data_IF_313313464384
#
_entry.id   IF_313313464384
#
_cell.length_a   1.000
_cell.length_b   1.000
_cell.length_c   1.000
_cell.angle_alpha   90.00
_cell.angle_beta   90.00
_cell.angle_gamma   90.00
#
_symmetry.space_group_name_H-M   'P 1'
#
loop_
_entity.id
_entity.type
_entity.pdbx_description
1 polymer ?
#
# COMPACT_ATOMS: atom_id res chain seq x y z
N UNK A 1 21.16 15.04 -56.21
CA UNK A 1 20.36 14.30 -55.72
C UNK A 1 21.21 13.92 -54.64
N UNK A 2 20.89 14.28 -53.29
CA UNK A 2 21.86 13.91 -51.98
C UNK A 2 20.88 12.88 -51.36
N UNK A 3 21.16 12.00 -51.18
CA UNK A 3 21.24 10.14 -50.34
C UNK A 3 20.68 10.38 -48.72
N UNK A 4 20.19 10.63 -47.98
CA UNK A 4 19.74 10.50 -46.59
C UNK A 4 20.35 9.46 -46.24
N UNK A 5 21.44 9.31 -45.16
CA UNK A 5 21.24 8.21 -44.09
C UNK A 5 20.69 7.83 -43.05
N UNK A 6 19.89 6.64 -43.02
CA UNK A 6 19.07 5.53 -41.70
C UNK A 6 19.59 5.68 -40.73
N UNK A 7 19.07 6.59 -39.77
CA UNK A 7 19.57 6.16 -38.34
C UNK A 7 19.49 5.20 -37.90
N UNK A 8 20.59 4.29 -37.27
CA UNK A 8 20.98 3.26 -36.72
C UNK A 8 20.02 2.96 -34.90
N UNK A 9 19.07 2.67 -35.06
CA UNK A 9 18.54 2.36 -33.53
C UNK A 9 19.25 1.95 -32.71
N UNK A 10 19.84 2.15 -31.85
CA UNK A 10 20.41 1.69 -30.35
C UNK A 10 19.69 1.04 -29.56
N UNK A 11 19.84 -0.16 -29.60
CA UNK A 11 19.16 -1.34 -29.00
C UNK A 11 20.03 -1.24 -27.86
N UNK A 12 19.47 -0.65 -26.39
CA UNK A 12 19.92 -0.66 -25.35
C UNK A 12 19.91 -2.22 -24.76
N UNK A 13 20.71 -3.42 -24.18
CA UNK A 13 20.16 -4.28 -23.26
C UNK A 13 20.02 -4.16 -21.78
N UNK A 14 18.56 -4.35 -21.49
CA UNK A 14 17.74 -3.98 -20.45
C UNK A 14 18.51 -5.14 -19.66
N UNK A 15 19.45 -5.27 -18.42
CA UNK A 15 19.69 -5.57 -17.54
C UNK A 15 18.81 -6.52 -16.62
N UNK A 16 18.44 -7.73 -17.22
CA UNK A 16 17.60 -8.18 -16.32
C UNK A 16 18.20 -8.57 -14.91
N UNK A 17 17.81 -8.08 -13.95
CA UNK A 17 17.43 -8.28 -12.31
C UNK A 17 17.38 -9.57 -12.24
N UNK A 18 18.07 -10.47 -11.58
CA UNK A 18 17.37 -12.08 -11.27
C UNK A 18 16.76 -11.93 -10.50
N UNK A 19 14.70 -12.17 -11.09
CA UNK A 19 13.64 -11.80 -10.39
C UNK A 19 13.61 -13.90 -9.67
N UNK A 20 13.69 -13.44 -8.43
CA UNK A 20 13.62 -14.68 -7.35
C UNK A 20 12.03 -14.40 -6.86
N UNK A 21 11.07 -14.60 -8.09
CA UNK A 21 9.79 -14.42 -7.67
C UNK A 21 9.39 -16.21 -6.97
N UNK A 22 8.94 -15.79 -5.61
CA UNK A 22 8.43 -17.20 -5.05
C UNK A 22 7.15 -17.07 -5.77
N UNK A 23 6.73 -18.96 -5.55
CA UNK A 23 5.81 -18.95 -6.23
C UNK A 23 3.75 -18.80 -5.60
N UNK A 24 3.25 -18.73 -6.57
CA UNK A 24 1.71 -18.26 -6.02
C UNK A 24 1.72 -18.22 -4.39
N UNK A 25 1.69 -17.41 -3.54
CA UNK A 25 1.43 -17.73 -2.44
C UNK A 25 0.20 -17.82 -1.59
N UNK A 26 -0.47 -18.88 -1.98
CA UNK A 26 -2.00 -19.18 -1.75
C UNK A 26 -2.00 -18.37 0.03
N UNK A 27 -2.61 -17.43 0.07
CA UNK A 27 -3.37 -17.55 1.35
C UNK A 27 -4.40 -18.64 1.83
N UNK A 28 -3.68 -19.31 2.80
CA UNK A 28 -4.12 -20.38 3.38
C UNK A 28 -6.20 -20.29 3.50
N UNK A 29 -6.94 -21.09 3.13
CA UNK A 29 -8.17 -20.96 4.01
C UNK A 29 -8.16 -21.62 5.97
N UNK A 30 -7.02 -21.06 6.17
CA UNK A 30 -6.93 -20.42 7.66
C UNK A 30 -8.36 -19.86 8.36
N UNK A 31 -9.61 -20.59 8.59
CA UNK A 31 -10.59 -20.24 9.55
C UNK A 31 -10.22 -19.44 10.78
N UNK A 32 -9.52 -18.15 11.27
CA UNK A 32 -9.25 -17.77 11.88
C UNK A 32 -10.80 -17.43 12.15
N UNK A 33 -11.55 -17.92 12.65
CA UNK A 33 -12.78 -17.21 14.14
C UNK A 33 -12.33 -17.49 15.65
N UNK A 34 -10.92 -16.67 15.54
CA UNK A 34 -10.54 -16.51 16.92
C UNK A 34 -11.20 -15.59 17.78
N UNK A 35 -11.64 -15.60 18.41
CA UNK A 35 -12.55 -14.55 19.42
C UNK A 35 -11.63 -13.78 19.90
N UNK A 36 -10.84 -12.63 19.07
CA UNK A 36 -10.64 -11.27 19.56
C UNK A 36 -11.52 -10.48 18.84
N UNK A 37 -12.04 -9.56 19.70
CA UNK A 37 -12.73 -8.75 19.32
C UNK A 37 -12.59 -8.02 18.04
N UNK A 38 -13.00 -8.11 16.93
CA UNK A 38 -12.22 -7.22 15.58
C UNK A 38 -12.04 -5.95 15.82
N UNK A 39 -11.39 -5.26 15.24
CA UNK A 39 -11.19 -3.39 15.24
C UNK A 39 -12.22 -3.12 14.33
N UNK A 40 -13.05 -1.95 15.22
CA UNK A 40 -14.14 -1.58 14.39
C UNK A 40 -13.49 -0.23 13.49
N UNK A 41 -14.13 0.40 12.28
CA UNK A 41 -13.64 1.28 11.74
C UNK A 41 -13.97 2.20 12.10
N UNK A 42 -14.73 2.54 13.03
CA UNK A 42 -14.57 3.95 14.08
C UNK A 42 -13.15 3.89 15.08
N UNK A 43 -12.86 3.10 15.91
CA UNK A 43 -11.60 2.38 16.74
C UNK A 43 -10.61 2.42 15.68
N UNK A 44 -10.51 2.40 14.65
CA UNK A 44 -9.06 2.41 13.73
C UNK A 44 -9.27 4.00 13.32
N UNK A 45 -10.18 4.56 13.41
CA UNK A 45 -10.30 6.20 13.23
C UNK A 45 -10.39 6.31 11.33
N UNK A 46 -10.89 4.90 11.01
CA UNK A 46 -11.22 4.86 9.33
C UNK A 46 -12.61 6.31 9.26
N UNK A 47 -13.75 5.90 9.98
CA UNK A 47 -14.84 7.02 10.27
C UNK A 47 -14.53 7.69 11.73
N UNK A 48 -14.10 8.83 11.76
CA UNK A 48 -14.70 10.06 10.49
C UNK A 48 -13.83 10.42 9.94
N UNK A 49 -12.44 9.90 9.75
CA UNK A 49 -11.36 10.74 9.69
C UNK A 49 -10.97 10.21 7.82
N UNK A 50 -11.20 9.32 7.18
CA UNK A 50 -11.16 9.22 5.80
C UNK A 50 -12.67 8.75 5.26
N UNK A 51 -13.37 8.25 5.94
CA UNK A 51 -14.83 8.07 5.53
C UNK A 51 -15.55 8.77 6.65
N UNK A 52 -16.60 9.78 5.79
CA UNK A 52 -17.85 10.20 6.81
C UNK A 52 -18.61 8.94 7.57
N UNK A 53 -19.33 8.14 6.95
CA UNK A 53 -20.16 6.64 7.60
C UNK A 53 -18.99 5.57 7.42
N UNK A 54 -19.74 4.62 8.55
CA UNK A 54 -19.35 3.55 8.31
C UNK A 54 -20.18 2.51 7.02
N UNK A 55 -19.35 1.63 6.31
CA UNK A 55 -19.38 0.60 5.13
C UNK A 55 -19.36 -0.58 5.12
N UNK A 56 -20.26 -1.30 4.51
CA UNK A 56 -20.03 -3.21 4.78
C UNK A 56 -19.18 -3.35 4.20
N UNK A 57 -18.55 -4.30 5.03
CA UNK A 57 -17.14 -5.27 4.90
C UNK A 57 -18.07 -6.44 3.71
N UNK A 58 -17.19 -6.48 2.93
CA UNK A 58 -17.61 -8.01 1.47
C UNK A 58 -16.31 -9.24 1.24
N UNK A 59 -15.54 -8.49 1.97
CA UNK A 59 -14.15 -9.41 2.06
C UNK A 59 -13.23 -8.96 2.71
N UNK A 60 -12.19 -9.62 3.13
CA UNK A 60 -10.89 -9.52 4.28
C UNK A 60 -9.88 -9.54 3.56
N UNK A 61 -9.17 -8.53 3.60
CA UNK A 61 -7.88 -7.99 2.75
C UNK A 61 -6.98 -8.10 3.82
N UNK A 62 -5.90 -9.20 3.40
CA UNK A 62 -4.71 -9.56 3.76
C UNK A 62 -3.24 -8.82 3.19
N UNK A 63 -2.85 -8.70 4.31
CA UNK A 63 -1.34 -7.87 3.43
C UNK A 63 -0.45 -8.29 4.38
N UNK A 64 0.92 -8.88 3.50
CA UNK A 64 1.83 -9.10 3.73
C UNK A 64 3.53 -8.89 3.53
N UNK A 65 4.56 -8.39 4.35
CA UNK A 65 5.03 -7.71 3.79
C UNK A 65 6.67 -8.82 3.56
N UNK A 66 7.10 -8.41 2.65
CA UNK A 66 8.00 -9.66 2.48
C UNK A 66 9.29 -9.70 3.24
N UNK A 67 9.70 -8.49 4.15
CA UNK A 67 11.04 -8.05 5.40
C UNK A 67 10.32 -8.89 6.33
N UNK A 68 9.03 -8.98 6.86
CA UNK A 68 8.26 -9.54 7.91
C UNK A 68 9.63 -10.54 8.62
N UNK A 69 9.55 -11.82 8.02
CA UNK A 69 10.52 -12.77 8.29
C UNK A 69 11.96 -12.80 8.29
N UNK A 70 12.54 -11.70 8.24
CA UNK A 70 14.37 -11.38 8.43
C UNK A 70 14.06 -10.64 9.72
N UNK A 71 13.73 -10.07 10.21
CA UNK A 71 13.67 -9.50 11.25
C UNK A 71 13.54 -10.42 12.84
N UNK A 72 13.29 -11.55 12.70
CA UNK A 72 13.33 -12.16 13.82
C UNK A 72 14.65 -12.18 14.59
N UNK A 73 16.03 -11.75 14.15
CA UNK A 73 17.02 -11.05 14.73
C UNK A 73 17.12 -9.39 15.73
N UNK A 74 16.05 -8.92 15.27
CA UNK A 74 16.18 -7.49 15.90
C UNK A 74 15.33 -6.99 17.24
N UNK A 75 15.51 -8.07 17.91
CA UNK A 75 14.04 -7.93 18.73
C UNK A 75 14.55 -7.35 20.19
N UNK A 76 15.47 -6.33 20.04
CA UNK A 76 16.40 -5.82 20.83
C UNK A 76 15.15 -4.32 21.49
N UNK A 77 14.70 -3.62 20.04
CA UNK A 77 13.95 -2.40 19.74
C UNK A 77 12.48 -2.39 19.83
N UNK A 78 11.73 -3.83 19.88
CA UNK A 78 10.20 -3.56 20.06
C UNK A 78 9.97 -3.61 21.13
N UNK A 79 11.00 -4.00 22.22
CA UNK A 79 10.07 -4.19 23.77
C UNK A 79 10.17 -2.87 23.80
N UNK A 80 10.12 -1.76 23.62
CA UNK A 80 9.96 -0.42 23.88
C UNK A 80 8.73 0.24 23.36
N UNK A 81 7.78 -0.63 22.77
CA UNK A 81 6.39 0.04 21.75
C UNK A 81 5.72 -0.92 22.29
N UNK A 82 5.51 -1.81 23.60
CA UNK A 82 4.39 -2.33 24.44
C UNK A 82 3.49 -3.25 23.41
N UNK A 83 4.26 -3.69 22.59
CA UNK A 83 3.15 -4.84 21.41
C UNK A 83 4.04 -6.14 22.18
N UNK A 84 3.30 -7.45 22.12
CA UNK A 84 3.50 -8.68 22.13
C UNK A 84 4.49 -9.05 20.67
N UNK A 85 5.57 -9.71 20.60
CA UNK A 85 5.59 -10.35 19.16
C UNK A 85 4.98 -11.51 19.25
N UNK A 86 3.95 -11.02 18.27
CA UNK A 86 3.43 -12.99 17.82
C UNK A 86 4.58 -13.46 16.55
N UNK A 87 4.79 -14.21 17.45
CA UNK A 87 5.22 -15.13 15.99
C UNK A 87 3.93 -16.10 15.15
N UNK A 88 3.78 -15.36 14.14
CA UNK A 88 2.64 -15.69 13.47
C UNK A 88 2.53 -15.13 11.95
N UNK A 89 2.57 -16.20 11.22
CA UNK A 89 2.62 -16.27 9.75
C UNK A 89 3.20 -15.00 8.71
N UNK A 90 3.67 -13.81 8.53
CA UNK A 90 3.69 -13.04 7.51
C UNK A 90 2.85 -12.17 7.43
N UNK A 91 1.52 -12.20 7.77
CA UNK A 91 0.51 -11.23 7.46
C UNK A 91 0.10 -10.30 8.74
N UNK A 92 0.07 -9.10 7.97
CA UNK A 92 -0.04 -8.17 9.27
C UNK A 92 -1.34 -7.96 9.82
N UNK A 93 -1.93 -8.04 11.01
CA UNK A 93 -2.67 -8.14 11.80
C UNK A 93 -3.76 -6.43 11.40
N UNK A 94 -5.25 -5.99 11.98
CA UNK A 94 -5.13 -4.57 11.89
C UNK A 94 -5.36 -3.68 13.18
N UNK A 95 -4.31 -3.02 12.82
CA UNK A 95 -3.50 -1.87 14.07
C UNK A 95 -2.43 -2.26 14.86
N UNK A 96 -1.66 -3.58 14.01
CA UNK A 96 -0.27 -4.26 14.46
C UNK A 96 0.17 -2.68 14.50
N UNK A 97 1.85 -2.41 14.91
CA UNK A 97 2.68 -2.25 14.69
C UNK A 97 3.87 -2.68 14.49
N UNK A 98 3.97 -1.99 13.31
CA UNK A 98 5.15 -2.27 12.21
C UNK A 98 6.68 -1.10 11.78
N UNK A 99 7.27 -1.14 12.02
CA UNK A 99 8.60 -0.66 11.43
C UNK A 99 8.38 0.26 9.67
N UNK A 100 9.06 1.06 9.76
CA UNK A 100 9.62 1.24 8.12
C UNK A 100 10.16 0.70 7.57
N UNK A 101 10.87 0.49 8.18
CA UNK A 101 12.08 -0.65 7.58
C UNK A 101 11.14 -2.11 7.39
N UNK A 102 10.51 -2.70 7.54
CA UNK A 102 9.35 -3.62 7.66
C UNK A 102 8.56 -3.29 6.50
N UNK A 103 7.80 -2.20 6.32
CA UNK A 103 7.21 -1.81 5.17
C UNK A 103 8.12 -1.02 4.20
N UNK A 104 9.23 -1.03 3.77
CA UNK A 104 9.95 -0.33 2.65
C UNK A 104 9.56 -0.78 1.67
N UNK A 105 9.58 -2.06 1.29
CA UNK A 105 8.88 -2.56 0.02
C UNK A 105 7.62 -2.98 -0.15
N UNK A 106 7.11 -3.06 -1.35
CA UNK A 106 5.97 -3.54 -1.56
C UNK A 106 5.33 -4.45 -0.79
N UNK A 107 3.90 -4.58 -0.08
CA UNK A 107 3.49 -5.98 0.51
C UNK A 107 2.89 -6.22 -0.88
N UNK A 108 2.64 -8.16 -0.43
CA UNK A 108 1.99 -8.94 -0.88
C UNK A 108 0.40 -8.75 -0.38
N UNK A 109 -0.74 -8.58 -1.35
CA UNK A 109 -2.16 -8.02 -0.56
C UNK A 109 -2.86 -9.08 -1.59
N UNK A 110 -4.07 -9.61 -0.74
CA UNK A 110 -5.20 -10.60 -1.45
C UNK A 110 -5.93 -10.32 -0.86
N UNK A 111 -6.83 -11.04 -1.06
CA UNK A 111 -8.70 -10.72 -1.11
C UNK A 111 -9.06 -12.06 -1.45
N UNK A 112 -10.31 -12.30 -0.85
CA UNK A 112 -11.30 -13.13 -1.85
C UNK A 112 -12.15 -12.03 -2.54
N UNK A 113 -12.12 -12.92 -4.53
CA UNK A 113 -12.38 -11.76 -5.28
C UNK A 113 -13.66 -12.60 -5.80
N UNK A 114 -14.33 -11.83 -6.49
CA UNK A 114 -15.47 -12.21 -7.55
C UNK A 114 -14.67 -12.72 -8.56
N UNK A 115 -15.28 -13.76 -9.42
CA UNK A 115 -15.24 -13.99 -10.80
C UNK A 115 -15.08 -12.72 -11.81
N UNK A 116 -14.07 -12.38 -12.35
CA UNK A 116 -14.31 -11.26 -13.52
C UNK A 116 -13.74 -10.03 -13.38
N UNK A 117 -13.96 -9.87 -11.74
CA UNK A 117 -14.48 -8.60 -11.13
C UNK A 117 -13.37 -7.61 -11.31
N UNK A 118 -12.58 -6.85 -10.99
CA UNK A 118 -11.36 -5.77 -11.22
C UNK A 118 -11.82 -4.85 -9.78
N UNK A 119 -10.28 -4.80 -9.26
CA UNK A 119 -10.28 -3.93 -8.48
C UNK A 119 -9.33 -2.88 -8.07
N UNK A 120 -9.58 -2.00 -7.33
CA UNK A 120 -9.14 -0.69 -7.22
C UNK A 120 -8.17 -0.68 -5.68
N UNK A 121 -7.09 -0.90 -4.99
CA UNK A 121 -6.01 -0.64 -4.36
C UNK A 121 -5.50 0.69 -3.54
N UNK A 122 -5.90 0.97 -2.85
CA UNK A 122 -5.50 2.87 -2.06
C UNK A 122 -4.43 2.20 -0.84
N UNK A 123 -3.51 2.54 -0.58
CA UNK A 123 -3.18 2.59 0.65
C UNK A 123 -2.80 4.14 0.99
N UNK A 124 -3.43 5.00 2.03
CA UNK A 124 -3.17 6.36 2.63
C UNK A 124 -3.19 6.65 3.76
N UNK A 125 -2.16 7.59 4.60
CA UNK A 125 -1.82 8.45 5.60
C UNK A 125 -2.72 9.14 5.95
N UNK A 126 -3.83 9.32 6.69
CA UNK A 126 -4.70 10.40 7.46
C UNK A 126 -4.06 11.19 8.23
N UNK A 127 -2.44 10.66 9.20
CA UNK A 127 -1.99 11.77 9.97
C UNK A 127 -0.96 12.53 9.33
N UNK A 128 -0.57 12.53 8.39
CA UNK A 128 -0.20 13.45 7.69
C UNK A 128 -0.09 15.08 7.98
N UNK A 129 0.79 15.83 8.40
CA UNK A 129 2.30 15.12 8.76
C UNK A 129 2.75 15.11 10.13
N UNK A 130 1.54 15.13 10.89
CA UNK A 130 1.35 14.30 12.79
C UNK A 130 0.08 13.91 13.10
N UNK A 131 -0.05 13.05 13.47
CA UNK A 131 -2.10 12.55 13.86
C UNK A 131 -2.38 13.83 14.68
N UNK A 132 -1.72 14.48 15.72
CA UNK A 132 -1.76 15.85 16.18
C UNK A 132 -2.03 16.90 15.55
N UNK A 133 -1.46 16.69 14.10
CA UNK A 133 -1.81 18.29 13.26
C UNK A 133 -1.79 17.64 11.80
N UNK A 134 -2.95 17.49 11.85
CA UNK A 134 -2.71 16.26 10.49
C UNK A 134 -2.64 17.62 8.62
N UNK A 135 -2.23 18.10 8.73
CA UNK A 135 -2.56 19.18 7.64
C UNK A 135 -2.18 19.43 6.41
N UNK A 136 -1.74 17.99 5.95
CA UNK A 136 -1.69 17.29 4.83
C UNK A 136 -2.58 15.87 4.80
N UNK A 137 -3.65 15.65 5.08
CA UNK A 137 -4.15 14.27 5.16
C UNK A 137 -5.02 14.77 4.52
N UNK A 138 -5.64 13.50 2.94
CA UNK A 138 -4.54 12.18 3.19
C UNK A 138 -3.40 12.35 2.43
N UNK A 139 -2.13 12.00 3.27
CA UNK A 139 -0.96 11.35 2.01
C UNK A 139 -1.49 10.15 1.35
N UNK A 140 -1.01 10.05 -0.10
CA UNK A 140 -1.00 8.74 -0.49
C UNK A 140 -0.38 8.41 -0.92
N UNK A 141 0.39 6.77 -0.30
CA UNK A 141 1.23 5.59 -0.16
C UNK A 141 1.12 5.08 -1.72
N UNK A 142 0.00 4.87 -1.98
CA UNK A 142 -0.06 4.16 -2.94
C UNK A 142 -1.34 4.04 -3.37
N UNK A 143 -1.53 3.52 -5.25
CA UNK A 143 -2.89 3.51 -6.22
C UNK A 143 -2.71 2.50 -6.81
N UNK A 144 -3.02 1.35 -6.74
CA UNK A 144 -3.28 0.58 -7.83
C UNK A 144 -4.54 0.22 -8.48
N UNK A 145 -4.85 0.12 -9.87
CA UNK A 145 -6.09 0.29 -9.92
C UNK A 145 -6.47 -1.05 -11.07
N UNK A 146 -7.16 -1.61 -11.91
CA UNK A 146 -7.26 -2.72 -12.63
C UNK A 146 -6.83 -3.66 -12.15
N UNK A 147 -7.24 -3.80 -11.22
CA UNK A 147 -6.51 -5.90 -10.65
C UNK A 147 -7.16 -6.86 -10.74
N UNK A 148 -6.84 -7.51 -11.79
CA UNK A 148 -8.13 -8.55 -12.33
C UNK A 148 -7.99 -9.58 -10.89
N UNK A 149 -9.24 -10.32 -10.72
CA UNK A 149 -9.17 -11.11 -9.59
C UNK A 149 -8.66 -10.74 -8.32
N UNK A 150 -8.22 -12.03 -7.62
CA UNK A 150 -8.16 -11.88 -6.23
C UNK A 150 -6.30 -11.51 -5.48
N UNK A 151 -5.16 -11.38 -6.43
CA UNK A 151 -4.34 -11.53 -6.46
C UNK A 151 -3.59 -10.18 -7.10
N UNK A 152 -2.46 -9.48 -5.96
CA UNK A 152 -1.53 -8.83 -6.51
C UNK A 152 0.04 -9.49 -6.80
N UNK A 153 0.24 -9.67 -8.25
CA UNK A 153 1.48 -10.26 -8.72
C UNK A 153 2.41 -9.42 -7.36
N UNK A 154 3.98 -10.19 -7.42
CA UNK A 154 4.87 -9.51 -6.56
C UNK A 154 5.95 -8.47 -8.01
N UNK A 155 5.48 -8.67 -9.12
CA UNK A 155 6.39 -8.60 -10.10
C UNK A 155 5.48 -8.26 -11.86
N UNK A 156 5.76 -7.77 -12.29
CA UNK A 156 5.41 -7.78 -13.98
C UNK A 156 3.89 -6.97 -14.46
N UNK A 157 3.89 -6.89 -15.36
CA UNK A 157 2.49 -6.32 -15.91
C UNK A 157 1.38 -6.91 -16.32
N UNK A 158 1.21 -8.21 -15.21
CA UNK A 158 0.34 -8.82 -15.40
C UNK A 158 -1.04 -9.02 -14.80
N UNK A 159 -1.30 -7.18 -13.74
CA UNK A 159 -2.90 -7.23 -13.66
C UNK A 159 -2.96 -6.14 -12.40
N UNK A 160 -2.74 -5.25 -13.40
CA UNK A 160 -2.96 -3.41 -12.51
C UNK A 160 -1.86 -2.62 -12.65
N UNK A 161 -2.17 -1.32 -12.72
CA UNK A 161 -1.75 -0.27 -13.41
C UNK A 161 -0.89 0.56 -11.89
N UNK A 162 -0.08 1.07 -11.69
CA UNK A 162 -0.14 1.75 -10.55
C UNK A 162 -0.08 3.39 -11.27
N UNK A 163 -1.26 3.87 -10.45
CA UNK A 163 -1.30 5.46 -10.15
C UNK A 163 -0.51 6.15 -9.46
N UNK A 164 -0.38 5.77 -8.24
CA UNK A 164 0.45 6.22 -7.32
C UNK A 164 1.53 5.05 -6.89
N UNK A 165 2.92 5.03 -7.68
CA UNK A 165 3.63 4.44 -7.28
C UNK A 165 3.88 3.70 -5.57
N UNK A 166 4.29 2.57 -5.27
CA UNK A 166 4.50 2.20 -3.43
C UNK A 166 5.54 3.72 -3.30
N UNK A 167 4.74 3.92 -2.08
CA UNK A 167 5.83 4.64 -0.94
C UNK A 167 5.67 4.07 0.16
N UNK A 168 7.02 3.78 0.85
CA UNK A 168 6.87 2.71 2.34
C UNK A 168 6.45 3.65 3.48
N UNK A 169 6.04 3.63 4.23
CA UNK A 169 5.82 4.41 5.83
C UNK A 169 7.37 5.18 5.74
N UNK A 170 6.69 6.22 6.39
CA UNK A 170 7.38 7.51 6.63
C UNK A 170 7.09 8.50 7.27
N UNK A 171 6.97 8.31 8.66
CA UNK A 171 6.62 8.76 9.60
C UNK A 171 7.66 10.03 10.05
N UNK A 172 7.66 11.12 10.17
CA UNK A 172 8.72 12.26 10.65
C UNK A 172 8.90 11.48 12.17
N UNK A 173 10.40 11.99 12.39
CA UNK A 173 10.99 12.28 13.52
C UNK A 173 10.05 12.65 14.39
N UNK A 174 9.74 11.89 15.70
CA UNK A 174 8.52 13.00 17.02
C UNK A 174 7.65 13.32 16.51
N UNK A 175 6.82 12.79 15.42
CA UNK A 175 5.49 12.86 15.42
C UNK A 175 4.63 11.79 16.47
N UNK A 176 5.25 10.54 16.13
CA UNK A 176 4.46 9.68 16.64
C UNK A 176 3.87 8.64 15.99
N UNK A 177 2.94 7.60 16.07
CA UNK A 177 2.66 6.60 15.38
C UNK A 177 1.38 7.16 14.32
N UNK A 178 2.10 6.92 13.02
CA UNK A 178 1.10 7.34 11.89
C UNK A 178 0.43 5.83 11.73
N UNK A 179 -1.08 5.99 11.06
CA UNK A 179 -1.89 4.96 10.52
C UNK A 179 -1.94 4.57 9.06
N UNK A 180 -1.67 3.60 8.80
CA UNK A 180 -1.43 3.26 7.13
C UNK A 180 -2.51 2.52 6.67
N UNK A 181 -3.77 2.91 6.19
CA UNK A 181 -4.62 2.33 5.32
C UNK A 181 -4.25 1.54 4.25
N UNK A 182 -5.07 0.36 3.79
CA UNK A 182 -5.33 -0.30 3.13
C UNK A 182 -6.71 -0.70 2.73
N UNK A 183 -7.09 0.59 1.41
CA UNK A 183 -8.47 0.38 1.22
C UNK A 183 -8.40 -0.19 -0.12
N UNK A 184 -9.38 -1.62 0.02
CA UNK A 184 -9.99 -2.35 -1.28
C UNK A 184 -11.40 -2.06 -2.41
N UNK A 185 -11.35 -1.90 -3.13
CA UNK A 185 -12.54 -1.50 -3.73
C UNK A 185 -13.05 -1.85 -5.39
N UNK A 186 -14.20 -2.30 -5.09
CA UNK A 186 -14.42 -3.49 -6.48
C UNK A 186 -14.96 -2.05 -7.46
N UNK A 187 -14.29 -2.10 -9.02
CA UNK A 187 -14.55 -1.49 -10.17
C UNK A 187 -16.25 -2.57 -10.33
N UNK A 188 -16.51 -1.14 -11.08
CA UNK A 188 -18.33 -1.39 -11.31
C UNK A 188 -18.44 -2.11 -12.41
N UNK A 189 -18.13 -1.93 -13.32
CA UNK A 189 -17.55 -2.33 -15.36
C UNK A 189 -16.89 -3.10 -15.41
N UNK A 190 -15.45 -3.45 -14.51
CA UNK A 190 -14.71 -4.06 -14.58
C UNK A 190 -13.91 -3.02 -15.24
N UNK A 191 -12.74 -3.12 -15.86
CA UNK A 191 -11.18 -2.68 -16.46
C UNK A 191 -11.93 -1.34 -16.93
N UNK A 192 -11.18 -0.24 -15.75
CA UNK A 192 -11.92 1.26 -15.75
C UNK A 192 -10.50 2.18 -16.81
N UNK A 193 -10.47 2.97 -17.07
CA UNK A 193 -9.63 4.10 -17.98
C UNK A 193 -8.96 5.19 -16.66
N UNK A 194 -8.30 5.63 -16.18
CA UNK A 194 -7.73 6.21 -15.67
C UNK A 194 -7.05 7.52 -16.08
N UNK A 195 -7.36 9.09 -15.64
CA UNK A 195 -6.99 10.34 -16.53
C UNK A 195 -5.03 9.87 -15.88
N UNK A 196 -4.37 10.40 -16.89
CA UNK A 196 -3.00 10.89 -16.93
C UNK A 196 -2.37 12.17 -15.57
N UNK A 197 -3.29 12.51 -15.84
CA UNK A 197 -2.57 13.33 -14.39
C UNK A 197 -3.71 12.93 -13.16
N UNK A 198 -3.79 11.71 -13.02
CA UNK A 198 -4.13 11.20 -11.47
C UNK A 198 -2.22 10.07 -11.33
N UNK A 199 -1.71 9.82 -12.44
CA UNK A 199 -0.57 9.57 -12.30
C UNK A 199 1.01 10.35 -11.50
N UNK A 200 1.56 9.84 -10.77
CA UNK A 200 2.79 10.70 -10.27
C UNK A 200 3.77 9.29 -9.88
N UNK A 201 4.51 10.03 -10.67
CA UNK A 201 5.62 8.84 -10.41
C UNK A 201 6.36 8.51 -8.87
N UNK A 202 7.32 8.06 -8.51
CA UNK A 202 8.09 8.19 -7.19
C UNK A 202 8.66 9.54 -7.22
N UNK A 203 7.91 10.37 -6.43
CA UNK A 203 7.86 11.39 -5.97
C UNK A 203 7.47 11.95 -4.65
N UNK A 204 7.97 13.14 -3.73
CA UNK A 204 7.12 13.50 -2.31
C UNK A 204 5.90 13.95 -3.11
N UNK A 205 5.84 14.99 -4.03
CA UNK A 205 5.27 16.28 -4.65
C UNK A 205 3.85 15.44 -4.82
N UNK A 206 2.47 16.11 -5.27
CA UNK A 206 1.44 15.89 -5.42
C UNK A 206 0.93 14.17 -4.59
N UNK A 207 1.09 14.33 -3.82
CA UNK A 207 0.74 12.82 -2.88
C UNK A 207 -0.38 13.83 -1.58
N UNK A 208 -0.41 14.70 -1.13
CA UNK A 208 -0.50 15.12 0.42
C UNK A 208 -1.75 15.88 -0.48
N UNK A 209 -2.74 16.13 0.51
CA UNK A 209 -3.71 16.47 0.93
C UNK A 209 -4.87 15.79 -0.40
N UNK A 210 -4.68 14.23 -0.69
CA UNK A 210 -5.21 13.33 -1.41
C UNK A 210 -6.58 13.35 -0.26
N UNK A 211 -7.62 12.25 -1.34
CA UNK A 211 -8.72 12.30 -0.39
C UNK A 211 -9.29 10.43 -1.15
N UNK A 212 -9.21 9.41 -0.49
CA UNK A 212 -9.64 8.33 -1.13
C UNK A 212 -11.10 8.20 -1.13
N UNK A 213 -11.87 9.20 -0.70
CA UNK A 213 -13.45 9.30 -0.77
C UNK A 213 -13.53 10.14 -2.38
N UNK A 214 -13.00 10.94 -2.09
CA UNK A 214 -13.07 11.51 -3.03
C UNK A 214 -12.95 10.78 -4.79
N UNK A 215 -11.38 9.95 -4.74
CA UNK A 215 -11.15 9.55 -5.71
C UNK A 215 -12.31 8.44 -5.84
N UNK A 216 -12.96 7.68 -4.29
CA UNK A 216 -14.13 7.15 -5.12
C UNK A 216 -15.42 7.17 -5.71
N UNK A 217 -15.31 8.50 -5.50
CA UNK A 217 -16.48 9.18 -6.35
C UNK A 217 -16.59 9.83 -7.51
N UNK A 218 -15.65 10.11 -7.36
CA UNK A 218 -14.97 10.38 -9.14
C UNK A 218 -14.89 9.21 -10.07
N UNK A 219 -14.82 8.06 -9.77
CA UNK A 219 -15.03 7.07 -10.02
C UNK A 219 -15.88 6.04 -10.14
N UNK A 220 -16.82 6.40 -9.40
CA UNK A 220 -17.93 5.52 -8.92
C UNK A 220 -17.50 4.23 -8.58
N UNK A 221 -16.42 4.29 -7.86
CA UNK A 221 -16.01 2.77 -7.11
C UNK A 221 -16.94 2.41 -6.08
N UNK A 222 -17.99 3.44 -5.68
CA UNK A 222 -18.76 3.04 -4.35
C UNK A 222 -17.75 3.22 -2.85
N UNK A 223 -18.60 2.00 -1.71
CA UNK A 223 -17.70 2.01 -0.93
C UNK A 223 -16.71 0.82 -0.67
N UNK A 224 -15.49 1.09 0.19
CA UNK A 224 -14.46 0.08 0.16
C UNK A 224 -15.45 -1.34 0.38
N UNK A 225 -14.70 -2.71 -0.43
CA UNK A 225 -15.12 -3.91 0.08
C UNK A 225 -14.31 -4.74 0.99
N UNK A 226 -13.21 -4.12 1.10
CA UNK A 226 -12.22 -4.76 2.27
C UNK A 226 -11.45 -3.36 2.57
N UNK A 227 -11.01 -3.23 4.24
CA UNK A 227 -10.10 -2.76 4.65
C UNK A 227 -9.18 -3.63 5.21
N UNK A 228 -7.76 -3.04 5.87
CA UNK A 228 -6.99 -2.90 7.01
C UNK A 228 -5.61 -1.83 7.15
N UNK A 229 -4.95 -2.17 8.20
CA UNK A 229 -4.16 -1.00 8.58
C UNK A 229 -3.15 -1.59 9.67
N UNK A 230 -1.89 -0.60 9.54
CA UNK A 230 -1.34 -0.64 10.57
C UNK A 230 -0.86 0.80 11.24
N UNK A 231 0.41 0.31 11.89
CA UNK A 231 0.76 1.96 12.84
C UNK A 231 2.51 1.95 12.55
N UNK A 232 2.68 3.23 11.94
CA UNK A 232 4.17 3.00 12.24
C UNK A 232 4.95 4.03 13.22
N UNK A 233 5.49 3.87 13.50
CA UNK A 233 6.45 5.46 13.78
C UNK A 233 8.20 5.05 13.14
N UNK A 234 8.74 7.03 13.48
CA UNK A 234 9.74 6.76 13.00
C UNK A 234 11.56 5.71 13.23
N UNK A 235 12.38 5.14 12.15
CA UNK A 235 13.15 4.43 12.19
C UNK A 235 14.05 5.40 11.23
N UNK A 236 15.47 5.05 11.04
CA UNK A 236 16.60 5.22 10.46
C UNK A 236 16.04 5.04 8.98
N UNK A 237 15.01 3.96 8.47
CA UNK A 237 15.04 3.62 6.82
C UNK A 237 13.91 5.15 6.85
N UNK A 238 13.39 5.75 7.07
CA UNK A 238 13.08 6.91 7.31
C UNK A 238 13.69 8.44 6.59
N UNK A 239 15.11 8.25 6.96
CA UNK A 239 16.06 8.96 6.05
C UNK A 239 16.45 8.52 4.98
N UNK A 240 16.75 6.94 4.53
CA UNK A 240 16.34 6.82 3.22
C UNK A 240 15.61 6.98 2.49
N UNK A 241 14.20 7.00 2.67
CA UNK A 241 12.88 7.32 2.10
C UNK A 241 13.19 8.93 1.97
N UNK A 242 13.54 9.75 2.67
CA UNK A 242 13.21 10.88 2.36
C UNK A 242 14.35 11.34 1.25
N UNK A 243 15.62 10.93 1.32
CA UNK A 243 16.06 10.92 0.07
C UNK A 243 16.20 10.12 -1.10
N UNK A 244 15.76 8.95 -1.08
CA UNK A 244 14.83 8.92 -2.82
C UNK A 244 13.96 9.54 -2.93
N UNK A 245 13.12 10.30 -2.00
CA UNK A 245 12.05 11.10 -2.43
C UNK A 245 12.02 12.44 -3.37
N UNK A 246 13.25 12.86 -2.73
CA UNK A 246 14.33 14.08 -3.18
C UNK A 246 14.92 13.66 -4.63
N UNK A 247 14.92 12.67 -4.61
CA UNK A 247 15.62 12.68 -6.01
C UNK A 247 17.37 12.22 -5.82
N UNK A 248 17.39 12.34 -4.41
CA UNK A 248 19.21 12.42 -3.90
C UNK A 248 19.84 10.85 -4.42
N UNK A 249 19.02 9.91 -4.32
CA UNK A 249 19.79 8.28 -4.29
C UNK A 249 19.09 7.89 -5.71
N UNK A 250 19.85 7.29 -6.60
CA UNK A 250 19.63 6.68 -8.01
C UNK A 250 20.36 5.04 -7.44
#
# INVERSE_FOLDING_TARGET
MIASPAASRSSWPRLRRPSVCQPKMQFGLGSFFGGGKKVTQEQAGLVPDIFPQPFQEKSILRVKYPNWVKSAVDLTNVASFGGTPTKGAGEIQPGQVITPTQAQDRPVVGWEAEAGAYYTLVMTDPDAPSPGSPTLREWVHWVRVNIPGDNLPCDGEDGGDDLKAYVGAGPPKGTGQHRYFFLLFKQPEGKLTFSEDDRTPLVRNGREKWSAAKFAEKYELGAPVAWSFFKAEYDNYVLELDARLKGDVK
#
